data_IF_516841400193
#
_entry.id   IF_516841400193
#
_cell.length_a   1.000
_cell.length_b   1.000
_cell.length_c   1.000
_cell.angle_alpha   90.00
_cell.angle_beta   90.00
_cell.angle_gamma   90.00
#
_symmetry.space_group_name_H-M   'P 1'
#
loop_
_entity.id
_entity.type
_entity.pdbx_description
1 polymer ?
#
# COMPACT_ATOMS: atom_id res chain seq x y z
N UNK A 1 -28.56 -19.84 -13.63
CA UNK A 1 -27.52 -18.84 -13.69
C UNK A 1 -27.36 -18.36 -12.37
N UNK A 2 -26.68 -18.93 -11.36
CA UNK A 2 -26.22 -18.87 -9.98
C UNK A 2 -25.31 -17.56 -9.02
N UNK A 3 -25.28 -17.29 -8.53
CA UNK A 3 -24.65 -15.50 -8.42
C UNK A 3 -23.16 -16.42 -8.74
N UNK A 4 -22.59 -17.39 -7.55
CA UNK A 4 -21.29 -18.37 -8.19
C UNK A 4 -20.47 -18.38 -9.52
N UNK A 5 -21.97 -18.56 -10.48
CA UNK A 5 -21.23 -18.36 -11.71
C UNK A 5 -21.19 -16.95 -12.61
N UNK A 6 -22.08 -16.37 -12.21
CA UNK A 6 -21.94 -15.03 -12.50
C UNK A 6 -20.53 -14.04 -12.16
N UNK A 7 -20.08 -14.21 -10.38
CA UNK A 7 -18.52 -14.27 -10.02
C UNK A 7 -17.56 -15.04 -10.71
N UNK A 8 -17.59 -16.23 -11.15
CA UNK A 8 -16.57 -16.79 -11.69
C UNK A 8 -16.53 -16.48 -13.43
N UNK A 9 -17.28 -15.89 -13.95
CA UNK A 9 -17.69 -14.96 -15.64
C UNK A 9 -16.89 -13.85 -15.70
N UNK A 10 -17.21 -12.93 -14.34
CA UNK A 10 -16.48 -11.36 -14.28
C UNK A 10 -15.54 -11.77 -13.99
N UNK A 11 -15.44 -12.69 -13.36
CA UNK A 11 -13.80 -12.94 -12.98
C UNK A 11 -12.97 -13.45 -14.23
N UNK A 12 -13.00 -14.33 -14.92
CA UNK A 12 -12.52 -14.41 -16.26
C UNK A 12 -12.40 -13.59 -17.46
N UNK A 13 -13.34 -12.61 -17.22
CA UNK A 13 -13.57 -11.54 -18.42
C UNK A 13 -12.74 -10.51 -17.75
N UNK A 14 -11.71 -10.43 -16.91
CA UNK A 14 -10.75 -9.50 -16.56
C UNK A 14 -9.46 -10.01 -16.40
N UNK A 15 -9.43 -11.21 -17.45
CA UNK A 15 -8.00 -11.54 -17.45
C UNK A 15 -7.22 -12.23 -16.21
N UNK A 16 -8.09 -13.06 -15.40
CA UNK A 16 -7.66 -13.51 -14.38
C UNK A 16 -6.76 -14.83 -14.25
N UNK A 17 -6.52 -15.16 -15.85
CA UNK A 17 -6.01 -17.16 -16.07
C UNK A 17 -4.76 -16.40 -16.44
N UNK A 18 -3.55 -15.42 -16.67
CA UNK A 18 -2.60 -15.36 -16.46
C UNK A 18 -1.54 -15.91 -15.45
N UNK A 19 -1.03 -16.76 -15.15
CA UNK A 19 -0.65 -17.77 -13.83
C UNK A 19 0.87 -16.29 -13.13
N UNK A 20 0.56 -15.14 -13.49
CA UNK A 20 1.65 -14.05 -13.57
C UNK A 20 1.03 -13.19 -12.31
N UNK A 21 1.10 -12.97 -11.11
CA UNK A 21 0.34 -11.61 -10.51
C UNK A 21 1.03 -10.51 -11.16
N UNK A 22 -0.40 -9.59 -11.56
CA UNK A 22 0.11 -7.97 -11.52
C UNK A 22 0.41 -7.48 -10.12
N UNK A 23 1.24 -7.08 -9.96
CA UNK A 23 1.83 -5.94 -8.35
C UNK A 23 0.97 -4.33 -8.73
N UNK A 24 0.69 -4.58 -9.76
CA UNK A 24 -0.11 -3.00 -10.04
C UNK A 24 -1.69 -3.09 -9.57
N UNK A 25 -2.22 -4.16 -9.57
CA UNK A 25 -3.45 -4.35 -8.87
C UNK A 25 -3.30 -5.33 -7.38
N UNK A 26 -4.12 -4.58 -6.74
CA UNK A 26 -4.71 -4.62 -5.55
C UNK A 26 -6.09 -5.46 -5.37
N UNK A 27 -6.19 -6.41 -4.89
CA UNK A 27 -7.13 -7.33 -4.58
C UNK A 27 -7.76 -7.21 -3.22
N UNK A 28 -8.83 -6.28 -3.30
CA UNK A 28 -9.17 -6.55 -1.43
C UNK A 28 -9.78 -7.55 -1.26
N UNK A 29 -9.30 -8.37 -0.16
CA UNK A 29 -9.99 -9.43 0.60
C UNK A 29 -11.29 -8.62 0.84
N UNK A 30 -12.54 -10.11 0.99
CA UNK A 30 -14.05 -9.29 1.58
C UNK A 30 -13.56 -9.03 3.14
N UNK A 31 -12.81 -9.68 3.85
CA UNK A 31 -12.60 -9.32 5.39
C UNK A 31 -11.83 -7.78 5.42
N UNK A 32 -11.14 -7.72 4.19
CA UNK A 32 -10.41 -6.30 4.25
C UNK A 32 -11.27 -5.13 4.19
N UNK A 33 -12.16 -5.14 3.06
CA UNK A 33 -13.33 -4.99 2.74
C UNK A 33 -14.22 -3.99 3.68
N UNK A 34 -14.32 -5.14 4.50
CA UNK A 34 -15.17 -5.36 5.38
C UNK A 34 -15.11 -4.34 6.65
N UNK A 35 -13.73 -4.54 6.98
CA UNK A 35 -13.01 -3.67 8.23
C UNK A 35 -12.77 -2.08 7.73
N UNK A 36 -12.30 -2.26 6.75
CA UNK A 36 -12.58 -0.40 6.47
C UNK A 36 -13.91 -0.04 5.97
N UNK A 37 -14.78 -0.79 5.87
CA UNK A 37 -16.35 -0.68 5.50
C UNK A 37 -17.01 -0.13 7.13
N UNK A 38 -16.89 -0.74 7.96
CA UNK A 38 -16.58 -0.24 9.51
C UNK A 38 -16.26 0.48 10.13
N UNK A 39 -15.01 0.80 9.60
CA UNK A 39 -14.80 1.70 10.57
C UNK A 39 -15.29 3.36 9.85
N UNK A 40 -15.73 3.00 8.53
CA UNK A 40 -16.23 4.23 7.45
C UNK A 40 -17.08 4.42 8.02
N UNK A 41 -18.09 3.50 8.54
CA UNK A 41 -19.57 3.56 8.99
C UNK A 41 -19.47 4.15 10.57
N UNK A 42 -18.32 3.72 11.31
CA UNK A 42 -18.13 4.30 12.48
C UNK A 42 -17.71 5.84 12.55
N UNK A 43 -17.02 6.10 11.56
CA UNK A 43 -16.65 7.52 11.37
C UNK A 43 -17.77 8.61 11.51
N UNK A 44 -18.61 8.00 10.10
CA UNK A 44 -19.63 8.80 10.00
C UNK A 44 -20.70 9.00 10.78
N UNK A 45 -20.80 7.95 11.34
CA UNK A 45 -21.65 7.96 12.87
C UNK A 45 -21.12 8.89 14.04
N UNK A 46 -20.39 8.76 13.97
CA UNK A 46 -19.69 9.74 14.84
C UNK A 46 -19.66 11.44 14.57
N UNK A 47 -19.99 11.49 13.37
CA UNK A 47 -19.83 12.74 12.21
C UNK A 47 -21.36 13.25 12.31
N UNK A 48 -22.07 12.65 12.30
CA UNK A 48 -23.29 12.97 11.65
C UNK A 48 -24.00 12.78 13.32
N UNK A 49 -23.60 12.06 14.36
CA UNK A 49 -24.06 12.70 15.60
C UNK A 49 -23.50 13.76 16.16
N UNK A 50 -22.47 14.30 15.97
CA UNK A 50 -21.65 15.14 17.00
C UNK A 50 -22.36 16.36 16.01
N UNK A 51 -22.51 16.40 14.95
CA UNK A 51 -22.39 17.92 14.18
C UNK A 51 -23.95 18.54 14.09
N UNK A 52 -24.81 16.98 14.30
CA UNK A 52 -26.20 17.98 13.54
C UNK A 52 -27.83 16.54 14.18
N UNK A 53 -27.11 15.73 15.25
CA UNK A 53 -27.98 15.03 15.47
C UNK A 53 -28.94 14.16 15.07
N UNK A 54 -28.58 14.10 13.63
CA UNK A 54 -29.35 14.08 12.43
C UNK A 54 -28.61 12.44 12.05
N UNK A 55 -30.00 11.66 11.93
CA UNK A 55 -30.12 10.41 11.28
C UNK A 55 -30.42 10.60 9.65
N UNK A 56 -30.78 11.44 9.05
CA UNK A 56 -30.94 12.00 7.75
C UNK A 56 -29.36 12.47 7.08
N UNK A 57 -28.67 12.86 7.56
CA UNK A 57 -27.12 13.40 7.28
C UNK A 57 -25.97 11.84 7.11
N UNK A 58 -26.48 10.81 9.09
CA UNK A 58 -25.40 9.62 8.34
C UNK A 58 -26.23 8.86 7.33
N UNK A 59 -27.64 8.99 6.92
CA UNK A 59 -27.70 8.50 5.82
C UNK A 59 -27.47 8.66 4.19
N UNK A 60 -26.85 10.35 4.76
CA UNK A 60 -26.53 11.05 3.08
C UNK A 60 -25.00 10.56 2.97
N UNK A 61 -24.20 10.08 3.90
CA UNK A 61 -22.89 10.09 4.37
C UNK A 61 -22.47 8.64 3.89
N UNK A 62 -23.34 7.93 4.04
CA UNK A 62 -23.00 6.41 4.00
C UNK A 62 -22.59 5.89 2.94
N UNK A 63 -22.83 6.81 1.32
CA UNK A 63 -22.44 6.43 -0.08
C UNK A 63 -21.05 6.51 0.37
N UNK A 64 -20.66 7.67 1.46
CA UNK A 64 -19.31 8.47 1.12
C UNK A 64 -18.39 7.17 2.11
N UNK A 65 -18.65 6.89 3.13
CA UNK A 65 -17.83 5.82 3.62
C UNK A 65 -18.17 4.43 3.04
N UNK A 66 -18.75 4.11 2.49
CA UNK A 66 -18.74 2.95 1.05
C UNK A 66 -17.47 3.25 0.28
N UNK A 67 -16.51 4.20 -0.07
CA UNK A 67 -15.82 4.93 -0.78
C UNK A 67 -14.74 5.05 -0.06
N UNK A 68 -14.72 5.00 0.83
CA UNK A 68 -13.29 4.82 2.05
C UNK A 68 -12.02 3.49 1.39
N UNK A 69 -12.98 1.61 1.10
CA UNK A 69 -12.21 0.95 0.94
C UNK A 69 -11.34 1.04 -0.54
N UNK A 70 -12.24 1.88 -1.14
CA UNK A 70 -11.67 2.23 -3.21
C UNK A 70 -9.99 2.78 -2.56
N UNK A 71 -10.47 4.58 -2.05
CA UNK A 71 -9.41 4.85 -1.66
C UNK A 71 -7.60 4.14 -0.77
N UNK A 72 -8.03 3.28 -0.07
CA UNK A 72 -7.32 2.53 0.48
C UNK A 72 -6.86 1.57 -0.19
N UNK A 73 -7.30 1.12 -1.10
CA UNK A 73 -6.53 0.13 -2.36
C UNK A 73 -5.14 0.49 -2.82
N UNK A 74 -5.42 2.05 -2.82
CA UNK A 74 -4.20 2.41 -3.28
C UNK A 74 -2.71 2.46 -2.39
N UNK A 75 -3.22 2.48 -1.17
CA UNK A 75 -2.36 2.75 0.04
C UNK A 75 -1.91 1.41 -0.16
N UNK A 76 -2.99 0.31 0.01
CA UNK A 76 -2.10 -1.44 0.42
C UNK A 76 -1.45 -1.91 -0.75
N UNK A 77 -1.63 -0.90 -2.05
CA UNK A 77 -1.35 -1.26 -3.62
C UNK A 77 0.10 -1.22 -3.00
N UNK A 78 0.64 0.01 -2.47
CA UNK A 78 1.77 1.13 -2.46
C UNK A 78 2.54 0.41 -1.36
N UNK A 79 1.97 -0.33 0.11
CA UNK A 79 2.72 -1.12 0.92
C UNK A 79 2.72 -2.71 0.74
N UNK A 80 2.25 -3.17 -0.41
CA UNK A 80 2.48 -4.75 -1.23
C UNK A 80 3.95 -4.20 -1.79
N UNK A 81 3.79 -3.23 -2.84
CA UNK A 81 4.84 -2.40 -3.87
C UNK A 81 6.06 -2.53 -2.91
N UNK A 82 6.15 -1.58 -1.70
CA UNK A 82 7.31 -1.79 -1.10
C UNK A 82 7.98 -2.77 -0.27
N UNK A 83 7.01 -3.43 -0.12
CA UNK A 83 7.28 -5.12 0.70
C UNK A 83 8.07 -5.50 -0.22
N UNK A 84 7.76 -5.60 -1.45
CA UNK A 84 8.48 -5.99 -2.46
C UNK A 84 9.68 -5.69 -3.00
N UNK A 85 9.45 -4.59 -2.51
CA UNK A 85 11.05 -3.56 -3.19
C UNK A 85 12.33 -4.40 -1.70
N UNK A 86 11.74 -4.29 -0.48
CA UNK A 86 12.73 -5.20 0.60
C UNK A 86 12.75 -6.29 0.19
N UNK A 87 12.05 -6.95 -0.07
CA UNK A 87 12.35 -8.85 -0.05
C UNK A 87 13.24 -8.41 -1.75
N UNK A 88 13.20 -7.67 -2.71
CA UNK A 88 13.85 -7.31 -3.90
C UNK A 88 15.46 -7.24 -3.51
N UNK A 89 15.74 -6.37 -2.62
CA UNK A 89 16.77 -6.13 -2.03
C UNK A 89 17.61 -7.54 -1.51
N UNK A 90 17.37 -7.82 -0.90
CA UNK A 90 17.85 -8.72 -0.07
C UNK A 90 17.97 -10.01 -1.27
N UNK A 91 17.15 -9.92 -2.30
CA UNK A 91 17.59 -11.13 -3.23
C UNK A 91 18.59 -10.52 -3.83
N UNK A 92 19.23 -9.31 -4.56
CA UNK A 92 19.87 -8.99 -4.91
C UNK A 92 21.26 -9.22 -3.95
N UNK A 93 21.70 -9.09 -2.71
CA UNK A 93 22.46 -9.35 -2.51
C UNK A 93 23.18 -10.57 -1.98
N UNK A 94 21.95 -11.99 -1.75
CA UNK A 94 21.83 -13.04 -1.70
C UNK A 94 22.65 -13.55 -3.63
N UNK A 95 22.13 -13.25 -4.25
CA UNK A 95 22.29 -13.18 -5.59
C UNK A 95 23.72 -12.81 -6.07
N UNK A 96 23.87 -11.43 -5.67
CA UNK A 96 25.47 -11.27 -5.19
C UNK A 96 26.58 -12.30 -4.47
N UNK A 97 26.50 -12.57 -3.84
CA UNK A 97 27.48 -13.95 -2.98
C UNK A 97 27.33 -15.20 -3.87
N UNK A 98 25.97 -15.29 -4.50
CA UNK A 98 26.39 -16.47 -5.31
C UNK A 98 27.10 -16.37 -6.48
N UNK A 99 26.90 -15.22 -6.95
CA UNK A 99 27.85 -14.75 -8.55
C UNK A 99 29.23 -14.63 -7.71
N UNK A 100 29.45 -14.01 -6.96
CA UNK A 100 31.10 -13.44 -6.45
C UNK A 100 31.64 -14.78 -6.05
N UNK A 101 30.78 -15.72 -5.61
CA UNK A 101 31.35 -17.69 -5.35
C UNK A 101 31.68 -18.02 -6.76
N UNK A 102 31.66 -17.27 -7.95
CA UNK A 102 31.90 -18.37 -9.48
C UNK A 102 30.51 -19.33 -9.78
N UNK A 103 29.30 -18.71 -9.28
CA UNK A 103 27.98 -19.36 -9.93
C UNK A 103 27.97 -18.28 -11.59
N UNK A 104 27.49 -19.53 -12.21
CA UNK A 104 26.84 -18.48 -13.18
C UNK A 104 25.68 -18.06 -12.77
N UNK A 105 25.13 -17.37 -14.08
CA UNK A 105 23.74 -16.47 -13.62
C UNK A 105 22.57 -17.37 -13.24
N UNK A 106 22.32 -18.45 -13.98
CA UNK A 106 21.46 -19.36 -14.18
C UNK A 106 21.47 -20.23 -12.51
N UNK A 107 22.61 -20.53 -11.97
CA UNK A 107 22.61 -21.36 -10.93
C UNK A 107 22.71 -20.46 -9.75
N UNK A 108 22.90 -19.61 -10.17
CA UNK A 108 23.17 -17.99 -8.83
C UNK A 108 21.23 -18.35 -8.30
N UNK A 109 20.66 -17.85 -9.62
CA UNK A 109 19.26 -17.91 -9.42
C UNK A 109 18.43 -18.82 -8.59
N UNK A 110 19.02 -20.66 -9.32
CA UNK A 110 18.31 -21.17 -8.54
C UNK A 110 18.74 -21.43 -7.12
N UNK A 111 20.27 -21.11 -6.91
CA UNK A 111 20.90 -21.34 -5.28
C UNK A 111 20.49 -20.22 -4.60
N UNK A 112 19.72 -18.72 -4.75
CA UNK A 112 19.16 -18.02 -4.22
C UNK A 112 17.33 -18.57 -3.94
N UNK A 113 16.90 -19.29 -4.34
CA UNK A 113 15.53 -19.60 -3.83
C UNK A 113 15.70 -20.33 -2.62
N UNK A 114 16.81 -21.23 -2.22
CA UNK A 114 16.41 -21.91 -0.70
C UNK A 114 16.76 -21.17 0.28
N UNK A 115 17.59 -20.09 0.49
CA UNK A 115 17.78 -19.16 1.04
C UNK A 115 16.76 -18.01 0.98
N UNK A 116 16.12 -17.52 0.00
CA UNK A 116 15.01 -16.96 -0.03
C UNK A 116 14.04 -17.15 0.57
N UNK A 117 13.42 -18.59 0.67
CA UNK A 117 12.55 -19.15 1.33
C UNK A 117 13.02 -19.03 3.03
N UNK A 118 14.04 -19.42 3.20
CA UNK A 118 14.63 -19.13 4.88
C UNK A 118 14.74 -17.99 5.39
N UNK A 119 14.87 -16.83 4.67
CA UNK A 119 14.51 -15.46 5.17
C UNK A 119 13.35 -14.72 5.22
N UNK A 120 12.51 -15.21 4.22
CA UNK A 120 10.84 -14.68 4.58
C UNK A 120 9.68 -15.31 4.24
N UNK A 121 10.30 -16.74 4.59
CA UNK A 121 9.02 -18.39 4.10
C UNK A 121 9.01 -18.36 2.67
N UNK A 122 8.17 -19.36 2.24
CA UNK A 122 7.91 -20.09 1.01
C UNK A 122 6.76 -19.35 0.44
N UNK A 123 6.44 -18.64 0.81
CA UNK A 123 4.97 -17.82 -0.05
C UNK A 123 5.32 -16.28 -0.34
N UNK A 124 6.62 -15.82 0.00
CA UNK A 124 6.92 -14.72 -0.17
C UNK A 124 6.90 -14.55 -2.12
N UNK A 125 6.62 -13.23 -1.94
CA UNK A 125 6.48 -12.56 -3.07
C UNK A 125 7.67 -12.28 -4.05
N UNK A 126 8.80 -12.23 -3.50
CA UNK A 126 10.26 -12.33 -4.10
C UNK A 126 10.58 -14.19 -5.00
N UNK A 127 10.46 -14.81 -3.41
CA UNK A 127 10.56 -16.47 -3.50
C UNK A 127 9.64 -17.03 -5.38
N UNK A 128 8.30 -16.52 -5.22
CA UNK A 128 7.61 -17.11 -5.82
C UNK A 128 8.21 -16.42 -7.64
N UNK A 129 8.74 -14.96 -7.71
CA UNK A 129 8.94 -14.59 -8.67
C UNK A 129 10.20 -14.93 -8.95
N UNK A 130 11.09 -15.40 -7.98
CA UNK A 130 12.69 -16.23 -8.62
C UNK A 130 12.65 -17.69 -8.87
N UNK A 131 10.98 -18.07 -8.47
CA UNK A 131 11.03 -19.81 -8.82
C UNK A 131 10.52 -19.67 -10.44
N UNK A 132 9.56 -17.88 -10.89
CA UNK A 132 9.27 -18.48 -11.92
C UNK A 132 9.86 -18.19 -13.25
N UNK A 133 11.38 -17.63 -12.64
CA UNK A 133 12.29 -17.04 -13.92
C UNK A 133 13.06 -18.35 -13.47
N UNK A 134 13.62 -19.04 -12.85
CA UNK A 134 14.16 -20.39 -12.62
C UNK A 134 13.10 -21.57 -13.38
N UNK A 135 12.21 -21.31 -13.58
CA UNK A 135 11.11 -22.30 -13.82
C UNK A 135 11.25 -22.10 -16.13
N UNK A 136 11.17 -20.34 -15.81
CA UNK A 136 11.63 -20.00 -17.11
C UNK A 136 11.92 -20.48 -18.39
N UNK A 137 13.83 -20.18 -17.08
CA UNK A 137 14.96 -20.79 -17.44
C UNK A 137 15.01 -22.21 -17.73
N UNK A 138 14.47 -22.95 -17.33
CA UNK A 138 14.52 -24.64 -17.52
C UNK A 138 13.39 -24.59 -18.73
N UNK A 139 12.70 -23.90 -19.31
CA UNK A 139 12.05 -24.01 -20.76
C UNK A 139 12.84 -22.83 -22.17
N UNK A 140 14.27 -22.78 -21.75
CA UNK A 140 15.35 -22.46 -22.89
C UNK A 140 14.56 -20.85 -23.18
N UNK A 141 13.91 -19.75 -21.88
CA UNK A 141 13.60 -18.19 -22.19
C UNK A 141 15.17 -17.74 -21.55
N UNK A 142 15.49 -16.80 -22.25
CA UNK A 142 17.36 -16.35 -21.75
C UNK A 142 16.32 -15.29 -20.40
N UNK A 143 16.82 -15.30 -19.61
CA UNK A 143 16.94 -14.58 -17.60
C UNK A 143 16.39 -13.52 -17.84
N UNK A 144 17.13 -12.67 -19.18
CA UNK A 144 16.70 -11.18 -19.21
C UNK A 144 15.25 -10.86 -19.54
N UNK A 145 15.06 -11.69 -20.81
CA UNK A 145 13.59 -11.68 -20.78
C UNK A 145 12.27 -11.71 -19.98
N UNK A 146 12.94 -13.02 -18.95
CA UNK A 146 11.80 -13.14 -17.36
C UNK A 146 12.21 -12.44 -16.76
N UNK A 147 13.11 -11.50 -16.12
CA UNK A 147 13.88 -10.21 -15.38
C UNK A 147 13.06 -8.93 -15.85
N UNK A 148 13.23 -8.93 -17.32
CA UNK A 148 12.14 -7.67 -17.89
C UNK A 148 10.38 -7.87 -17.65
N UNK A 149 10.07 -9.10 -17.71
CA UNK A 149 8.74 -9.57 -17.24
C UNK A 149 8.18 -9.32 -15.76
N UNK A 150 9.47 -9.88 -15.21
CA UNK A 150 9.10 -9.51 -13.47
C UNK A 150 8.88 -8.11 -13.39
N UNK A 151 9.79 -7.15 -14.30
CA UNK A 151 10.13 -5.91 -14.00
C UNK A 151 8.63 -4.69 -14.19
N UNK A 152 8.10 -5.32 -15.11
CA UNK A 152 7.23 -4.54 -16.00
C UNK A 152 6.17 -4.84 -15.20
N UNK A 153 6.12 -6.18 -14.39
CA UNK A 153 5.02 -6.53 -13.29
C UNK A 153 5.25 -6.11 -11.96
N UNK A 154 6.25 -5.67 -11.80
CA UNK A 154 6.63 -5.28 -10.27
C UNK A 154 5.91 -3.58 -10.31
N UNK A 155 5.80 -2.68 -11.41
CA UNK A 155 5.25 -1.84 -11.40
C UNK A 155 6.51 -0.88 -10.76
N UNK A 156 7.57 -1.47 -10.15
CA UNK A 156 8.76 -0.59 -9.30
C UNK A 156 9.82 -0.23 -10.26
N UNK A 157 9.94 1.12 -9.79
CA UNK A 157 11.25 1.53 -10.98
C UNK A 157 12.24 1.24 -10.53
N UNK A 158 12.61 0.59 -9.10
CA UNK A 158 13.81 0.48 -9.06
C UNK A 158 14.36 -0.76 -9.65
N UNK A 159 13.12 -1.79 -9.71
CA UNK A 159 13.50 -3.41 -10.48
C UNK A 159 13.39 -2.99 -12.17
N UNK A 160 12.81 -2.17 -12.19
CA UNK A 160 13.15 -1.65 -13.79
C UNK A 160 14.17 -0.99 -14.11
N UNK A 161 14.64 -0.14 -13.38
CA UNK A 161 16.03 0.35 -13.98
C UNK A 161 17.20 -0.83 -13.50
N UNK A 162 17.16 -1.62 -12.47
CA UNK A 162 17.77 -3.59 -12.19
C UNK A 162 17.86 -3.97 -13.65
N UNK A 163 16.50 -4.05 -13.90
CA UNK A 163 16.50 -5.26 -15.26
C UNK A 163 17.58 -4.51 -16.70
N UNK A 164 17.04 -3.28 -16.75
CA UNK A 164 17.82 -2.82 -17.69
C UNK A 164 18.98 -3.04 -17.82
N UNK A 165 19.74 -2.44 -16.67
CA UNK A 165 21.59 -2.63 -16.22
C UNK A 165 21.64 -4.29 -16.11
N UNK A 166 21.38 -5.08 -16.10
CA UNK A 166 21.20 -5.99 -16.08
C UNK A 166 21.66 -6.70 -17.18
N UNK A 167 20.59 -6.69 -18.20
CA UNK A 167 20.33 -6.60 -19.75
C UNK A 167 21.88 -6.70 -20.61
N UNK A 168 22.56 -5.14 -20.28
CA UNK A 168 23.82 -4.75 -20.79
C UNK A 168 24.81 -6.00 -20.10
N UNK A 169 24.58 -5.77 -19.03
CA UNK A 169 25.77 -6.02 -18.14
C UNK A 169 26.20 -7.50 -18.06
N UNK A 170 25.21 -8.50 -18.52
CA UNK A 170 25.31 -9.78 -18.62
C UNK A 170 26.55 -10.60 -18.90
N UNK A 171 26.70 -10.25 -19.97
CA UNK A 171 27.64 -10.51 -21.03
C UNK A 171 29.28 -10.32 -20.33
N UNK A 172 29.32 -9.79 -19.13
CA UNK A 172 30.36 -9.47 -18.14
C UNK A 172 30.07 -10.02 -16.74
N UNK A 173 30.09 -11.36 -16.60
CA UNK A 173 30.17 -11.84 -15.66
C UNK A 173 30.71 -11.12 -13.84
N UNK A 174 31.56 -10.39 -14.19
CA UNK A 174 32.19 -10.10 -13.26
C UNK A 174 31.53 -8.28 -12.73
N UNK A 175 31.04 -8.14 -13.78
CA UNK A 175 30.59 -6.54 -13.86
C UNK A 175 28.84 -7.08 -12.73
N UNK A 176 28.23 -7.69 -13.32
CA UNK A 176 26.99 -8.32 -12.35
C UNK A 176 27.26 -7.84 -10.88
N UNK A 177 28.22 -8.58 -10.32
CA UNK A 177 28.53 -8.65 -9.10
C UNK A 177 28.76 -7.50 -8.57
N UNK A 178 29.26 -6.19 -8.94
CA UNK A 178 29.53 -4.78 -9.10
C UNK A 178 27.96 -4.14 -9.03
N UNK A 179 27.00 -4.89 -10.18
CA UNK A 179 25.97 -3.99 -10.17
C UNK A 179 24.23 -4.63 -9.35
N UNK A 180 24.74 -5.79 -8.73
CA UNK A 180 23.76 -6.08 -7.95
C UNK A 180 24.35 -5.76 -6.22
N UNK A 181 25.27 -4.97 -6.40
CA UNK A 181 25.97 -4.87 -5.02
C UNK A 181 24.99 -3.51 -5.57
N UNK A 182 25.31 -2.81 -6.01
CA UNK A 182 25.08 -1.12 -6.17
C UNK A 182 23.99 -0.95 -6.17
N UNK A 183 22.80 -1.97 -6.38
CA UNK A 183 21.85 -2.15 -6.77
C UNK A 183 20.80 -1.84 -5.43
N UNK A 184 21.50 -2.66 -4.20
CA UNK A 184 20.64 -3.30 -3.33
C UNK A 184 21.32 -2.01 -2.37
N UNK A 185 22.23 -2.02 -2.54
CA UNK A 185 22.91 -0.64 -1.87
C UNK A 185 22.21 0.49 -1.91
N UNK A 186 21.69 1.37 -3.42
CA UNK A 186 20.55 2.54 -3.88
C UNK A 186 19.54 1.90 -3.07
N UNK A 187 19.13 0.96 -2.86
CA UNK A 187 17.65 0.48 -2.81
C UNK A 187 17.61 0.64 -1.08
N UNK A 188 18.78 0.01 -0.31
CA UNK A 188 18.77 0.27 0.92
C UNK A 188 19.03 1.52 1.83
N UNK A 189 19.84 2.74 0.56
CA UNK A 189 19.54 4.13 0.99
C UNK A 189 18.49 4.30 0.97
N UNK A 190 17.86 4.52 -0.23
CA UNK A 190 16.42 4.61 -0.51
C UNK A 190 15.39 4.61 0.92
N UNK A 191 15.50 3.15 1.27
CA UNK A 191 14.61 2.65 2.17
C UNK A 191 14.80 3.18 3.28
N UNK A 192 16.71 3.74 4.23
CA UNK A 192 16.88 4.20 5.01
C UNK A 192 16.09 5.68 4.98
N UNK A 193 16.08 6.57 4.00
CA UNK A 193 15.60 7.58 4.57
C UNK A 193 14.35 7.99 4.24
N UNK A 194 13.61 7.08 3.69
CA UNK A 194 12.39 6.77 3.61
C UNK A 194 11.79 6.63 5.55
N UNK A 195 12.46 5.80 5.94
CA UNK A 195 12.28 5.09 7.42
C UNK A 195 12.74 6.41 8.40
N UNK A 196 13.76 7.09 7.83
CA UNK A 196 14.70 8.10 9.01
C UNK A 196 13.29 9.43 8.44
N UNK A 197 12.72 9.84 7.41
CA UNK A 197 11.31 10.46 7.48
C UNK A 197 10.13 10.11 8.31
N UNK A 198 9.75 8.86 7.99
CA UNK A 198 8.79 7.77 8.97
C UNK A 198 8.70 8.30 10.53
N UNK A 199 10.06 8.05 10.50
CA UNK A 199 10.49 8.53 11.95
C UNK A 199 10.15 9.31 12.83
N UNK A 200 11.05 10.48 12.15
CA UNK A 200 10.90 12.09 12.37
C UNK A 200 9.02 12.71 12.30
N UNK A 201 8.69 12.09 11.42
CA UNK A 201 7.10 12.38 10.66
C UNK A 201 6.24 11.64 11.47
N UNK A 202 6.59 10.45 12.38
CA UNK A 202 5.82 9.68 13.30
C UNK A 202 5.19 10.18 14.38
N UNK A 203 5.92 11.54 15.08
CA UNK A 203 5.56 12.30 16.27
C UNK A 203 4.24 13.39 16.16
N UNK A 204 4.70 13.87 14.65
CA UNK A 204 4.03 14.59 14.60
C UNK A 204 2.34 13.62 13.67
N UNK A 205 2.74 13.42 13.27
CA UNK A 205 1.41 11.80 12.94
C UNK A 205 0.63 11.25 14.35
N UNK A 206 1.09 11.51 15.24
CA UNK A 206 0.56 11.19 16.38
C UNK A 206 -0.31 12.27 17.46
N UNK A 207 0.50 13.62 17.01
CA UNK A 207 0.03 14.84 17.60
C UNK A 207 -1.37 15.36 16.58
N UNK A 208 -1.22 14.75 15.16
CA UNK A 208 -2.37 15.72 14.33
C UNK A 208 -3.58 14.32 14.98
N UNK A 209 -2.95 13.03 15.19
CA UNK A 209 -4.35 12.53 15.50
C UNK A 209 -4.75 12.70 16.45
N UNK A 210 -4.42 13.31 17.41
CA UNK A 210 -4.81 13.82 18.69
C UNK A 210 -5.35 15.02 18.45
N UNK A 211 -4.94 15.52 17.85
CA UNK A 211 -5.69 17.42 17.17
C UNK A 211 -6.89 16.91 17.07
N UNK A 212 -6.79 16.31 15.58
CA UNK A 212 -8.06 15.76 15.17
C UNK A 212 -9.45 15.40 15.92
N UNK A 213 -8.92 14.47 16.87
CA UNK A 213 -9.87 14.00 17.80
C UNK A 213 -10.24 14.82 18.83
N UNK A 214 -9.67 16.38 19.47
CA UNK A 214 -9.68 17.06 19.76
C UNK A 214 -11.75 17.46 19.52
N UNK A 215 -12.03 17.70 18.85
CA UNK A 215 -13.24 18.58 18.48
C UNK A 215 -14.42 17.79 18.72
N UNK A 216 -14.68 16.34 18.74
CA UNK A 216 -14.79 15.35 19.21
C UNK A 216 -15.04 15.46 20.85
N UNK A 217 -14.36 15.25 21.13
CA UNK A 217 -14.19 15.27 23.01
C UNK A 217 -14.79 16.32 23.54
N UNK A 218 -14.58 17.20 23.07
CA UNK A 218 -15.03 18.51 23.46
C UNK A 218 -16.46 18.97 23.26
N UNK A 219 -16.91 18.78 22.17
CA UNK A 219 -18.54 18.22 21.83
C UNK A 219 -19.47 17.51 22.73
N UNK A 220 -18.44 15.83 22.75
CA UNK A 220 -18.90 15.17 23.80
C UNK A 220 -18.95 15.06 25.19
N UNK A 221 -18.21 15.45 25.67
CA UNK A 221 -17.43 16.41 27.14
C UNK A 221 -18.74 17.55 27.21
N UNK A 222 -18.77 18.23 26.75
CA UNK A 222 -19.58 19.34 26.87
C UNK A 222 -21.60 18.98 26.60
N UNK A 223 -21.71 18.39 25.79
CA UNK A 223 -23.43 17.57 26.31
C UNK A 223 -23.45 16.42 27.41
N UNK A 224 -22.21 15.96 28.17
CA UNK A 224 -22.20 14.89 29.14
C UNK A 224 -22.63 16.06 30.87
N UNK A 225 -21.41 16.69 30.38
CA UNK A 225 -21.28 17.95 31.57
C UNK A 225 -22.59 18.52 31.54
N UNK A 226 -23.10 19.40 30.57
CA UNK A 226 -24.03 20.48 30.70
C UNK A 226 -25.11 20.13 29.31
N UNK A 227 -25.99 18.98 30.01
CA UNK A 227 -26.65 18.65 28.82
C UNK A 227 -28.09 19.92 28.12
N UNK A 228 -27.74 20.06 27.13
CA UNK A 228 -28.68 21.65 26.20
C UNK A 228 -28.03 22.34 25.82
N UNK A 229 -26.71 22.86 26.49
CA UNK A 229 -25.59 23.75 25.89
C UNK A 229 -25.87 23.72 24.46
N UNK A 230 -25.86 23.08 23.91
CA UNK A 230 -25.29 22.96 22.06
C UNK A 230 -27.45 23.12 21.15
N UNK A 231 -28.36 23.14 22.37
CA UNK A 231 -29.72 22.59 21.92
C UNK A 231 -30.22 23.69 20.88
N UNK A 232 -29.43 25.05 20.85
CA UNK A 232 -29.58 26.17 20.10
C UNK A 232 -28.99 26.25 19.20
N UNK A 233 -27.66 25.34 18.92
CA UNK A 233 -26.71 25.49 17.58
C UNK A 233 -27.37 24.31 16.52
N UNK A 234 -28.08 22.92 17.44
CA UNK A 234 -28.87 21.88 16.65
C UNK A 234 -29.97 22.83 16.27
N UNK A 235 -30.94 23.54 16.91
CA UNK A 235 -32.41 23.13 16.52
C UNK A 235 -32.88 24.44 15.37
N UNK A 236 -31.89 25.79 15.71
CA UNK A 236 -32.00 27.03 15.56
C UNK A 236 -31.52 26.81 13.93
N UNK A 237 -32.39 27.63 13.12
CA UNK A 237 -31.62 27.82 11.43
C UNK A 237 -30.26 28.37 11.61
N UNK A 238 -30.00 29.62 12.32
CA UNK A 238 -28.58 30.11 12.50
C UNK A 238 -27.60 29.18 13.02
N UNK A 239 -28.15 28.69 13.67
CA UNK A 239 -27.21 27.79 14.69
C UNK A 239 -26.72 26.55 13.41
N UNK A 240 -27.65 25.65 12.59
CA UNK A 240 -27.20 24.92 11.90
C UNK A 240 -26.36 25.48 10.77
N UNK A 241 -26.53 26.89 10.27
CA UNK A 241 -25.98 27.42 9.38
C UNK A 241 -24.44 27.82 9.84
N UNK A 242 -23.91 28.16 11.09
CA UNK A 242 -22.73 28.31 12.06
C UNK A 242 -22.37 26.48 11.95
N UNK A 243 -23.07 25.38 12.57
CA UNK A 243 -22.16 23.95 12.35
C UNK A 243 -21.73 24.00 11.01
N UNK A 244 -22.95 23.88 10.04
CA UNK A 244 -22.56 23.94 8.84
C UNK A 244 -21.05 24.70 8.21
N UNK A 245 -20.28 26.02 8.76
CA UNK A 245 -19.32 26.77 8.33
C UNK A 245 -18.07 25.58 9.27
N UNK A 246 -18.25 25.82 10.58
CA UNK A 246 -17.70 24.64 11.01
C UNK A 246 -17.05 23.26 10.43
N UNK A 247 -17.95 22.93 9.85
CA UNK A 247 -18.25 21.54 9.41
C UNK A 247 -16.85 21.48 8.28
N UNK A 248 -16.80 22.66 7.44
CA UNK A 248 -16.22 22.77 6.18
C UNK A 248 -14.67 23.36 6.81
N UNK A 249 -14.56 23.92 7.50
CA UNK A 249 -13.67 24.39 8.37
C UNK A 249 -12.63 23.32 8.45
N UNK A 250 -13.44 22.52 9.62
CA UNK A 250 -12.88 21.40 10.05
C UNK A 250 -12.58 20.13 9.19
N UNK A 251 -13.05 19.94 8.05
CA UNK A 251 -12.84 19.26 6.89
C UNK A 251 -11.81 19.70 6.04
N UNK A 252 -11.92 20.82 5.66
CA UNK A 252 -10.80 21.55 5.15
C UNK A 252 -9.57 21.57 6.01
N UNK A 253 -9.11 21.74 7.37
CA UNK A 253 -8.17 21.29 7.90
C UNK A 253 -7.54 19.85 7.82
N UNK A 254 -8.62 19.02 8.08
CA UNK A 254 -8.57 17.77 7.82
C UNK A 254 -7.60 17.38 6.86
N UNK A 255 -8.22 17.93 5.40
CA UNK A 255 -7.70 17.56 4.41
C UNK A 255 -6.26 18.45 4.22
N UNK A 256 -6.05 19.69 4.69
CA UNK A 256 -5.15 20.32 4.92
C UNK A 256 -3.81 19.32 5.59
N UNK A 257 -4.09 18.74 6.45
CA UNK A 257 -3.40 18.15 7.41
C UNK A 257 -2.46 16.85 6.65
N UNK A 258 -3.67 16.06 6.32
CA UNK A 258 -3.10 15.01 5.34
C UNK A 258 -2.31 15.06 4.17
N UNK A 259 -2.54 16.38 3.34
CA UNK A 259 -1.80 16.73 2.42
C UNK A 259 -0.35 17.00 2.63
N UNK A 260 -0.40 17.78 4.04
CA UNK A 260 1.01 18.30 4.09
C UNK A 260 1.91 16.94 5.39
N UNK A 261 1.26 16.06 5.74
CA UNK A 261 1.97 14.80 5.84
C UNK A 261 2.50 13.47 5.31
N UNK A 262 1.41 13.54 3.95
CA UNK A 262 2.13 12.75 2.71
C UNK A 262 2.72 13.30 1.84
N UNK A 263 3.66 14.24 2.67
CA UNK A 263 4.87 14.74 1.37
C UNK A 263 5.38 13.09 0.82
N UNK A 264 4.90 13.15 -0.44
CA UNK A 264 5.77 12.38 -0.81
C UNK A 264 7.16 12.43 -1.54
N UNK A 265 7.98 11.27 -1.28
CA UNK A 265 8.67 11.67 -2.15
C UNK A 265 8.83 10.77 -3.44
#
# INVERSE_FOLDING_TARGET
>A
MTPGELWSKLRNSVGITSSTPDYNIYILSPLEFLQWTVIGIILDALFSYTFYKSIVLFLVLLPFALLLPFYQRKALCAARKQRLLLEFKEALSILSSFLSAGYSTENAFRAAIPELKQLFQSHAMIVLEFQKIVQGMTLNKPVEDLLSDFAYRSGLDDITNFAEVFIVAKRNGGQLVQILSHSSEIIREKIQVQEEIRTLNANRRYEQKIMNLIPFLIILYMNFSSPGFFLVLYETFLGRVTMTVCLILYLTALYLSERIMNIEI
#
